data_IF_912185292694
#
_entry.id   IF_912185292694
#
_cell.length_a   1.000
_cell.length_b   1.000
_cell.length_c   1.000
_cell.angle_alpha   90.00
_cell.angle_beta   90.00
_cell.angle_gamma   90.00
#
_symmetry.space_group_name_H-M   'P 1'
#
loop_
_entity.id
_entity.type
_entity.pdbx_description
1 polymer ?
#
# COMPACT_ATOMS: atom_id res chain seq x y z
N UNK A 1 -5.41 -4.48 4.91
CA UNK A 1 -4.20 -4.97 3.92
C UNK A 1 -5.01 -4.31 2.40
N UNK A 2 -3.31 -3.68 2.19
CA UNK A 2 -3.60 -3.66 0.35
C UNK A 2 -2.29 -4.09 -0.01
N UNK A 3 -2.08 -4.76 -1.20
CA UNK A 3 -1.73 -5.80 -1.94
C UNK A 3 -1.27 -4.82 -3.50
N UNK A 4 0.24 -4.80 -3.45
CA UNK A 4 1.16 -4.04 -4.90
C UNK A 4 1.61 -5.55 -5.53
N UNK A 5 1.81 -5.04 -7.22
CA UNK A 5 2.50 -5.76 -7.81
C UNK A 5 3.52 -4.47 -8.47
N UNK A 6 4.31 -4.48 -8.19
CA UNK A 6 5.52 -3.26 -8.26
C UNK A 6 6.21 -3.39 -10.17
N UNK A 7 6.60 -4.74 -9.75
CA UNK A 7 6.95 -5.14 -10.73
C UNK A 7 5.86 -6.92 -11.07
N UNK A 8 6.49 -7.54 -12.52
CA UNK A 8 5.54 -8.53 -12.33
C UNK A 8 5.80 -9.84 -11.59
N UNK A 9 5.64 -10.45 -11.12
CA UNK A 9 5.86 -11.69 -9.98
C UNK A 9 6.29 -11.00 -8.24
N UNK A 10 6.45 -9.70 -8.48
CA UNK A 10 6.66 -9.33 -7.08
C UNK A 10 5.61 -8.76 -6.19
N UNK A 11 5.08 -8.94 -5.71
CA UNK A 11 4.33 -8.38 -4.50
C UNK A 11 4.66 -8.06 -3.38
N UNK A 12 4.38 -7.05 -2.87
CA UNK A 12 4.58 -5.65 -1.54
C UNK A 12 2.71 -6.01 -0.99
N UNK A 13 2.49 -5.87 0.86
CA UNK A 13 2.06 -5.71 1.54
C UNK A 13 2.06 -4.81 2.29
N UNK A 14 1.45 -3.69 2.67
CA UNK A 14 0.78 -2.43 3.50
C UNK A 14 -0.36 -2.70 4.32
N UNK A 15 -0.69 -2.01 5.32
CA UNK A 15 -1.44 -1.92 6.00
C UNK A 15 -2.29 -1.14 4.90
N UNK A 16 -4.00 -1.22 5.34
CA UNK A 16 -4.99 -0.36 4.02
C UNK A 16 -4.90 0.88 5.17
N UNK A 17 -4.77 1.17 6.24
CA UNK A 17 -5.21 2.17 7.24
C UNK A 17 -3.78 3.45 6.78
N UNK A 18 -4.48 4.38 6.24
CA UNK A 18 -3.69 5.59 6.07
C UNK A 18 -3.19 6.04 7.21
N UNK A 19 -1.74 6.52 6.82
CA UNK A 19 -1.54 7.24 8.55
C UNK A 19 -1.41 8.55 8.65
N UNK A 20 -2.65 9.04 8.06
CA UNK A 20 -2.41 10.23 8.29
C UNK A 20 -3.70 10.91 9.48
N UNK A 21 -4.75 9.94 9.09
CA UNK A 21 -6.31 10.16 10.11
C UNK A 21 -6.95 8.74 10.14
N UNK A 22 -6.06 7.75 9.48
CA UNK A 22 -6.60 5.97 9.85
C UNK A 22 -8.12 5.81 8.87
N UNK A 23 -7.86 6.42 8.21
CA UNK A 23 -9.23 6.11 6.44
C UNK A 23 -8.02 4.98 5.92
N UNK A 24 -9.38 4.19 5.03
CA UNK A 24 -8.70 3.10 4.14
C UNK A 24 -8.04 3.49 3.58
N UNK A 25 -7.41 3.18 2.72
CA UNK A 25 -6.61 3.45 1.36
C UNK A 25 -7.55 2.56 0.72
N UNK A 26 -8.34 2.99 -1.07
CA UNK A 26 -8.83 2.44 -1.91
C UNK A 26 -9.08 2.37 -3.16
N UNK A 27 -7.57 3.07 -3.96
CA UNK A 27 -7.43 2.38 -5.28
C UNK A 27 -5.40 2.16 -5.32
N UNK A 28 -5.51 1.53 -6.18
CA UNK A 28 -4.06 1.81 -6.71
C UNK A 28 -3.99 1.79 -8.04
N UNK A 29 -3.43 2.83 -8.54
CA UNK A 29 -3.61 3.64 -9.94
C UNK A 29 -1.65 4.48 -9.74
N UNK A 30 -1.42 4.36 -10.91
CA UNK A 30 -0.07 5.18 -11.34
C UNK A 30 1.02 5.24 -10.84
N UNK A 31 1.28 4.06 -10.01
CA UNK A 31 2.42 3.96 -9.28
C UNK A 31 2.20 4.29 -7.69
N UNK A 32 0.79 4.22 -7.67
CA UNK A 32 0.77 5.02 -6.07
C UNK A 32 -0.66 4.00 -5.40
N UNK A 33 -0.79 4.28 -4.25
CA UNK A 33 -1.85 3.56 -3.09
C UNK A 33 -2.28 4.55 -2.69
N UNK A 34 -3.61 4.73 -3.19
CA UNK A 34 -4.27 6.21 -2.99
C UNK A 34 -5.71 6.05 -1.59
N UNK A 35 -5.63 7.24 -0.88
CA UNK A 35 -6.04 7.58 0.37
C UNK A 35 -7.56 8.60 -0.02
N UNK A 36 -8.72 8.05 -0.33
CA UNK A 36 -9.24 9.05 -0.60
C UNK A 36 -10.31 10.28 -0.21
N UNK A 37 -9.62 10.12 0.98
CA UNK A 37 -10.45 10.94 2.51
C UNK A 37 -9.82 12.19 2.21
N UNK A 38 -8.43 12.45 1.91
CA UNK A 38 -7.82 13.54 2.08
C UNK A 38 -6.78 13.81 1.33
N UNK A 39 -6.36 12.96 -0.07
CA UNK A 39 -5.33 12.93 -0.90
C UNK A 39 -3.98 12.35 -1.07
N UNK A 40 -4.09 11.56 0.22
CA UNK A 40 -2.96 11.02 0.24
C UNK A 40 -2.38 9.87 -0.47
N UNK A 41 -0.83 9.96 -1.11
CA UNK A 41 -0.36 9.00 -1.94
C UNK A 41 0.77 8.41 -1.39
N UNK A 42 0.64 6.82 -1.36
CA UNK A 42 1.85 6.23 -1.13
C UNK A 42 2.37 5.17 -1.97
N UNK A 43 3.41 5.37 -2.39
CA UNK A 43 4.54 4.67 -3.25
C UNK A 43 3.74 3.26 -3.59
N UNK A 44 3.95 2.55 -4.42
CA UNK A 44 3.16 0.85 -4.67
C UNK A 44 4.42 -0.06 -4.03
N UNK A 45 5.46 0.58 -4.20
CA UNK A 45 7.28 -0.32 -4.15
C UNK A 45 7.37 0.09 -2.42
N UNK A 46 7.10 0.91 -2.05
CA UNK A 46 7.67 0.59 -0.74
C UNK A 46 6.85 1.66 0.20
N UNK A 47 5.63 1.43 0.63
CA UNK A 47 4.73 3.00 0.72
C UNK A 47 5.08 4.28 1.67
N UNK A 48 5.82 4.66 0.55
CA UNK A 48 6.94 5.89 0.68
C UNK A 48 5.43 7.28 0.67
N UNK A 49 5.70 8.18 1.14
CA UNK A 49 4.48 9.17 1.17
C UNK A 49 5.05 9.67 0.00
N UNK A 50 4.08 9.69 -1.21
CA UNK A 50 4.08 10.58 -2.33
C UNK A 50 3.43 11.92 -2.38
N UNK A 51 2.20 11.92 -1.87
CA UNK A 51 1.93 12.94 -1.18
C UNK A 51 1.05 12.94 -0.19
N UNK A 52 1.24 14.12 0.39
CA UNK A 52 0.63 14.50 1.83
C UNK A 52 -0.89 14.90 1.74
N UNK A 53 -2.23 14.86 3.31
CA UNK A 53 -1.48 15.29 4.06
C UNK A 53 -0.46 14.17 5.26
N UNK A 54 -0.55 12.57 4.56
CA UNK A 54 0.28 11.63 5.36
C UNK A 54 1.66 12.43 5.36
N UNK A 55 2.31 11.84 6.17
CA UNK A 55 3.65 12.25 6.83
C UNK A 55 4.73 10.85 7.14
N UNK A 56 4.45 9.67 7.40
CA UNK A 56 4.59 8.70 7.59
C UNK A 56 4.30 7.38 6.77
N UNK A 57 5.44 6.68 5.91
CA UNK A 57 4.70 5.13 5.20
C UNK A 57 3.64 4.49 5.40
N UNK A 58 2.56 3.72 4.97
CA UNK A 58 1.99 2.91 5.47
C UNK A 58 2.70 1.70 5.84
N UNK A 59 2.57 0.90 7.19
CA UNK A 59 3.25 0.09 7.33
C UNK A 59 3.01 -1.13 6.64
N UNK A 60 4.51 -2.09 6.45
CA UNK A 60 4.39 -3.28 5.79
C UNK A 60 3.83 -4.46 6.17
N UNK A 61 3.48 -5.28 5.80
CA UNK A 61 2.71 -6.69 5.91
C UNK A 61 3.74 -7.49 5.47
N UNK A 62 3.81 -8.89 6.24
CA UNK A 62 4.44 -9.80 5.56
C UNK A 62 3.70 -10.49 5.06
N UNK A 63 4.31 -11.05 3.91
CA UNK A 63 3.72 -12.29 2.94
C UNK A 63 4.26 -13.55 2.22
N UNK A 64 3.35 -14.41 2.13
CA UNK A 64 4.43 -15.60 1.49
C UNK A 64 3.79 -15.52 0.53
N UNK A 65 3.97 -15.82 -0.86
CA UNK A 65 3.82 -16.09 -2.02
C UNK A 65 4.05 -17.48 -2.65
N UNK A 66 3.16 -18.54 -2.87
CA UNK A 66 3.12 -19.61 -2.84
C UNK A 66 2.36 -20.13 -3.66
N UNK A 67 2.14 -20.72 -5.24
CA UNK A 67 1.41 -21.54 -5.62
C UNK A 67 0.04 -20.94 -6.24
N UNK A 68 0.83 -19.61 -6.81
CA UNK A 68 -0.63 -18.66 -7.11
C UNK A 68 -1.35 -18.24 -5.92
N UNK A 69 -0.78 -18.19 -4.80
CA UNK A 69 -1.58 -17.44 -3.77
C UNK A 69 -0.71 -16.60 -2.60
N UNK A 70 -1.65 -15.77 -2.15
CA UNK A 70 -0.75 -14.79 -1.47
C UNK A 70 -1.14 -14.87 0.30
N UNK A 71 -0.46 -15.40 0.94
CA UNK A 71 -1.12 -15.25 2.37
C UNK A 71 0.24 -14.63 3.45
N UNK A 72 -0.68 -14.44 4.29
CA UNK A 72 -0.14 -13.52 5.52
C UNK A 72 0.40 -14.37 6.40
N UNK A 73 1.89 -13.70 6.59
CA UNK A 73 2.70 -14.13 7.68
C UNK A 73 1.91 -14.07 9.14
#
# INVERSE_FOLDING_TARGET
>A
MVVTQPEEGEFKAFSAICTHAQCLVSTVSDGTINCPCHGSKFSITDAAVEAGPATRPLPAEQITVSGGAIRLG
#
